data_IF_780517051427
#
_entry.id   IF_780517051427
#
_cell.length_a   1.000
_cell.length_b   1.000
_cell.length_c   1.000
_cell.angle_alpha   90.00
_cell.angle_beta   90.00
_cell.angle_gamma   90.00
#
_symmetry.space_group_name_H-M   'P 1'
#
loop_
_entity.id
_entity.type
_entity.pdbx_description
1 polymer ?
#
# COMPACT_ATOMS: atom_id res chain seq x y z
N UNK A 1 37.45 4.88 -28.89
CA UNK A 1 37.10 5.33 -27.17
C UNK A 1 36.11 5.99 -27.12
N UNK A 2 35.71 6.99 -27.37
CA UNK A 2 34.81 8.07 -27.69
C UNK A 2 33.22 7.30 -28.41
N UNK A 3 33.10 6.62 -29.24
CA UNK A 3 31.96 5.94 -29.67
C UNK A 3 31.28 4.79 -28.08
N UNK A 4 32.00 4.05 -28.07
CA UNK A 4 31.70 3.06 -26.66
C UNK A 4 31.65 3.68 -25.38
N UNK A 5 32.15 4.82 -25.00
CA UNK A 5 31.48 5.60 -24.27
C UNK A 5 29.90 6.76 -24.59
N UNK A 6 29.60 6.56 -25.14
CA UNK A 6 28.41 7.31 -26.10
C UNK A 6 27.47 5.55 -25.98
N UNK A 7 27.82 4.90 -26.46
CA UNK A 7 26.94 2.99 -26.50
C UNK A 7 26.50 3.22 -24.70
N UNK A 8 27.65 2.87 -24.07
CA UNK A 8 27.35 2.89 -22.67
C UNK A 8 26.90 4.07 -21.75
N UNK A 9 27.11 5.11 -22.57
CA UNK A 9 25.99 6.33 -21.74
C UNK A 9 24.07 6.05 -22.02
N UNK A 10 24.27 5.81 -23.41
CA UNK A 10 22.95 5.79 -23.89
C UNK A 10 22.21 4.28 -23.47
N UNK A 11 22.75 3.36 -23.17
CA UNK A 11 22.01 2.13 -22.60
C UNK A 11 21.87 2.58 -21.47
N UNK A 12 22.65 3.01 -20.08
CA UNK A 12 22.18 3.47 -18.67
C UNK A 12 21.40 4.20 -18.80
N UNK A 13 20.57 4.88 -20.22
CA UNK A 13 19.59 6.25 -19.51
C UNK A 13 18.30 5.56 -20.50
N UNK A 14 18.71 4.62 -20.84
CA UNK A 14 17.61 3.71 -21.29
C UNK A 14 17.38 2.64 -20.41
N UNK A 15 17.39 2.60 -19.15
CA UNK A 15 17.82 2.04 -17.49
C UNK A 15 16.94 2.73 -16.73
N UNK A 16 17.00 3.85 -17.32
CA UNK A 16 16.79 4.96 -15.72
C UNK A 16 15.21 5.39 -15.71
N UNK A 17 14.47 4.86 -16.85
CA UNK A 17 13.00 5.09 -16.45
C UNK A 17 12.43 3.71 -15.93
N UNK A 18 11.77 3.60 -14.50
CA UNK A 18 10.56 2.51 -14.66
C UNK A 18 10.34 2.28 -13.36
N UNK A 19 10.77 3.40 -12.17
CA UNK A 19 9.51 3.46 -11.17
C UNK A 19 8.50 4.01 -11.60
N UNK A 20 7.86 2.99 -12.53
CA UNK A 20 6.64 3.62 -13.08
C UNK A 20 5.55 3.24 -11.88
N UNK A 21 4.76 4.72 -11.72
CA UNK A 21 3.57 4.13 -10.83
C UNK A 21 2.89 3.23 -11.69
N UNK A 22 2.12 2.25 -10.90
CA UNK A 22 1.73 0.79 -10.92
C UNK A 22 0.36 0.95 -9.81
N UNK A 23 -0.88 -0.21 -10.33
CA UNK A 23 -1.93 -0.12 -9.93
C UNK A 23 -2.34 -1.92 -10.13
N UNK A 24 -1.99 -1.82 -8.86
CA UNK A 24 -2.99 -3.33 -8.69
C UNK A 24 -4.49 -3.42 -8.36
N UNK A 25 -4.90 -4.47 -9.12
CA UNK A 25 -6.79 -4.91 -8.95
C UNK A 25 -6.74 -5.50 -7.63
N UNK A 26 -7.57 -4.86 -6.99
CA UNK A 26 -8.11 -5.86 -5.41
C UNK A 26 -9.39 -6.50 -6.22
N UNK A 27 -10.29 -7.19 -4.74
CA UNK A 27 -11.08 -7.69 -4.82
C UNK A 27 -12.11 -6.80 -4.80
N UNK A 28 -13.76 -6.59 -4.92
CA UNK A 28 -14.75 -5.99 -4.74
C UNK A 28 -14.84 -4.48 -5.43
N UNK A 29 -13.79 -3.86 -6.68
CA UNK A 29 -13.34 -3.06 -6.92
C UNK A 29 -12.52 -1.68 -6.31
N UNK A 30 -11.50 -2.46 -5.57
CA UNK A 30 -10.62 -1.89 -4.83
C UNK A 30 -9.01 -2.17 -5.84
N UNK A 31 -8.15 -0.88 -5.72
CA UNK A 31 -7.64 -0.40 -6.42
C UNK A 31 -6.05 -0.05 -5.43
N UNK A 32 -5.07 -0.56 -5.32
CA UNK A 32 -4.27 -0.14 -5.09
C UNK A 32 -3.06 0.68 -6.17
N UNK A 33 -3.00 1.62 -5.67
CA UNK A 33 -2.02 2.68 -6.78
C UNK A 33 -0.35 3.13 -6.10
N UNK A 34 0.19 2.53 -6.60
CA UNK A 34 2.00 2.72 -6.37
C UNK A 34 2.13 3.92 -6.55
N UNK A 35 2.52 5.12 -6.13
CA UNK A 35 3.11 6.35 -6.80
C UNK A 35 4.40 6.91 -6.32
N UNK A 36 5.29 5.72 -5.32
CA UNK A 36 6.25 5.75 -4.50
C UNK A 36 6.01 7.31 -3.42
N UNK A 37 7.24 6.74 -2.34
CA UNK A 37 7.05 7.51 -1.22
C UNK A 37 5.42 7.42 -0.45
N UNK A 38 5.53 8.57 -0.31
CA UNK A 38 3.73 8.90 0.84
C UNK A 38 3.03 8.99 -0.25
N UNK A 39 3.10 8.81 -1.68
CA UNK A 39 1.97 8.80 -2.32
C UNK A 39 0.94 8.14 -3.05
N UNK A 40 1.51 6.79 -2.00
CA UNK A 40 0.56 5.65 -2.66
C UNK A 40 -1.19 5.98 -1.94
N UNK A 41 -1.58 5.30 -2.61
CA UNK A 41 -3.51 5.60 -2.68
C UNK A 41 -4.19 4.44 -2.86
N UNK A 42 -5.24 4.48 -1.62
CA UNK A 42 -6.26 2.90 -2.12
C UNK A 42 -7.72 4.03 -3.00
N UNK A 43 -8.08 3.73 -3.85
CA UNK A 43 -9.24 3.77 -4.70
C UNK A 43 -10.36 2.55 -4.30
N UNK A 44 -11.67 2.92 -4.81
CA UNK A 44 -12.50 1.79 -4.52
C UNK A 44 -14.10 2.36 -5.62
N UNK A 45 -14.26 1.69 -6.68
CA UNK A 45 -15.09 2.06 -8.02
C UNK A 45 -15.03 3.39 -7.86
N UNK A 46 -13.38 4.06 -8.57
CA UNK A 46 -13.27 5.18 -9.16
C UNK A 46 -13.40 6.47 -7.84
N UNK A 47 -13.65 5.79 -6.85
CA UNK A 47 -13.39 6.92 -5.08
C UNK A 47 -12.21 6.51 -4.55
N UNK A 48 -11.85 7.64 -4.43
CA UNK A 48 -10.84 7.77 -3.63
C UNK A 48 -11.25 7.29 -1.90
N UNK A 49 -10.58 6.67 -1.36
CA UNK A 49 -10.75 5.99 -0.02
C UNK A 49 -9.44 6.98 1.08
N UNK A 50 -8.33 6.58 0.09
CA UNK A 50 -6.99 6.84 0.76
C UNK A 50 -6.39 7.60 -0.34
N UNK A 51 -5.74 9.25 0.05
CA UNK A 51 -5.80 10.06 -1.04
C UNK A 51 -3.93 9.93 -1.12
N UNK A 52 -3.16 9.51 0.11
CA UNK A 52 -2.15 9.28 0.08
C UNK A 52 -1.34 8.57 1.46
N UNK A 53 -0.43 8.00 1.79
CA UNK A 53 0.41 7.76 3.01
C UNK A 53 -0.03 6.17 2.61
N UNK A 54 -0.35 5.03 2.25
CA UNK A 54 -0.69 4.16 2.20
C UNK A 54 0.65 3.64 1.95
N UNK A 55 0.98 2.64 3.13
CA UNK A 55 2.33 1.80 3.50
C UNK A 55 2.20 0.43 2.94
N UNK A 56 0.89 -0.07 3.39
CA UNK A 56 1.13 -1.66 3.30
C UNK A 56 -0.68 -2.04 2.68
N UNK A 57 -1.39 -2.98 1.60
CA UNK A 57 -2.15 -3.64 1.45
C UNK A 57 -2.10 -4.86 1.41
N UNK A 58 -2.79 -5.82 2.40
CA UNK A 58 -2.70 -7.32 1.80
C UNK A 58 -4.69 -7.59 2.06
N UNK A 59 -4.40 -8.58 1.33
CA UNK A 59 -6.33 -8.98 1.14
C UNK A 59 -6.54 -10.84 0.89
N UNK A 60 -7.38 -10.81 1.68
CA UNK A 60 -7.73 -12.21 1.11
C UNK A 60 -9.69 -11.85 0.56
N UNK A 61 -9.93 -13.58 0.27
CA UNK A 61 -11.28 -13.34 -0.26
C UNK A 61 -12.50 -12.57 0.25
N UNK A 62 -12.01 -12.18 1.70
CA UNK A 62 -13.36 -11.90 2.77
C UNK A 62 -12.61 -10.09 3.28
N UNK A 63 -11.62 -10.42 3.66
CA UNK A 63 -10.67 -9.10 4.23
C UNK A 63 -9.71 -8.59 3.41
N UNK A 64 -10.14 -7.21 3.75
CA UNK A 64 -8.80 -6.02 2.80
C UNK A 64 -8.18 -5.27 4.47
N UNK A 65 -6.94 -5.22 4.81
CA UNK A 65 -6.23 -4.80 6.03
C UNK A 65 -5.11 -3.21 4.91
N UNK A 66 -5.34 -2.13 5.58
CA UNK A 66 -4.39 -0.84 5.28
C UNK A 66 -3.59 -0.69 6.46
N UNK A 67 -2.29 -0.78 6.04
CA UNK A 67 -1.83 0.51 6.89
C UNK A 67 -1.64 1.84 6.04
N UNK A 68 -1.78 3.02 6.82
CA UNK A 68 -1.37 4.13 6.14
C UNK A 68 -0.68 4.97 7.42
N UNK A 69 0.55 5.92 6.69
CA UNK A 69 1.21 6.60 7.50
C UNK A 69 0.48 8.19 7.59
N UNK A 70 -0.51 8.61 8.06
CA UNK A 70 -0.82 9.79 8.74
C UNK A 70 -0.18 10.89 8.95
N UNK A 71 1.23 10.85 9.10
CA UNK A 71 2.67 11.89 9.31
C UNK A 71 3.28 12.00 7.73
N UNK A 72 2.47 11.52 7.12
CA UNK A 72 3.56 12.14 5.57
C UNK A 72 4.79 11.95 5.62
N UNK A 73 5.43 10.80 6.17
CA UNK A 73 6.41 10.86 6.12
C UNK A 73 7.23 10.68 4.81
N UNK A 74 8.59 10.99 4.76
CA UNK A 74 8.53 11.02 3.30
C UNK A 74 9.08 9.46 2.70
N UNK A 75 9.45 8.69 3.82
CA UNK A 75 9.94 7.12 3.58
C UNK A 75 8.62 6.01 4.65
N UNK A 76 7.41 6.44 4.08
CA UNK A 76 6.44 5.32 5.30
C UNK A 76 6.45 3.97 5.75
N UNK A 77 7.40 3.44 4.51
CA UNK A 77 7.47 2.00 4.62
C UNK A 77 8.69 1.88 6.33
N UNK A 78 9.04 2.89 6.60
CA UNK A 78 9.91 2.57 7.95
C UNK A 78 9.25 3.68 8.84
N UNK A 79 8.28 4.01 8.97
CA UNK A 79 7.35 4.30 10.35
C UNK A 79 7.11 2.75 11.15
N UNK A 80 7.22 3.01 12.39
CA UNK A 80 6.72 2.04 13.24
C UNK A 80 5.59 1.50 13.35
N UNK A 81 5.11 0.67 13.06
CA UNK A 81 3.68 -0.11 12.57
C UNK A 81 3.32 0.22 13.46
N UNK A 82 3.23 0.70 14.94
CA UNK A 82 2.50 0.93 16.22
C UNK A 82 2.01 2.43 16.05
N UNK A 83 2.67 3.76 14.99
CA UNK A 83 2.48 4.68 14.87
C UNK A 83 1.12 5.03 13.68
N UNK A 84 1.23 4.06 12.47
CA UNK A 84 0.48 3.56 11.43
C UNK A 84 -0.82 3.50 12.29
N UNK A 85 -2.01 3.92 10.98
CA UNK A 85 -3.51 4.12 11.09
C UNK A 85 -3.31 2.91 10.43
N UNK A 86 -4.53 2.01 10.69
CA UNK A 86 -5.82 0.99 9.85
C UNK A 86 -6.56 0.94 9.74
N UNK A 87 -7.01 0.87 8.26
CA UNK A 87 -7.89 0.19 7.57
C UNK A 87 -8.14 -1.05 7.58
N UNK A 88 -9.55 -1.69 7.98
CA UNK A 88 -9.98 -2.96 8.25
C UNK A 88 -11.44 -3.40 7.10
N UNK A 89 -11.33 -3.74 6.21
CA UNK A 89 -12.72 -4.18 5.29
C UNK A 89 -13.51 -5.42 5.34
N UNK A 90 -14.32 -5.93 5.82
CA UNK A 90 -14.62 -6.64 5.26
C UNK A 90 -15.92 -6.72 3.70
N UNK A 91 -15.48 -7.24 3.12
CA UNK A 91 -16.26 -7.79 1.38
C UNK A 91 -17.67 -7.84 1.65
N UNK A 92 -18.08 -9.12 2.35
CA UNK A 92 -19.36 -9.75 2.42
C UNK A 92 -20.21 -8.96 3.54
N UNK A 93 -19.75 -8.16 4.32
CA UNK A 93 -20.51 -7.26 4.63
C UNK A 93 -20.37 -5.98 4.24
N UNK A 94 -19.50 -5.72 3.31
CA UNK A 94 -19.40 -4.07 2.59
C UNK A 94 -19.27 -3.09 4.16
N UNK A 95 -18.41 -3.49 5.21
CA UNK A 95 -18.38 -2.88 6.42
C UNK A 95 -16.71 -2.50 6.36
N UNK A 96 -16.86 -0.89 6.56
CA UNK A 96 -15.09 -0.65 6.86
C UNK A 96 -14.90 0.12 8.08
N UNK A 97 -13.91 -0.38 8.57
CA UNK A 97 -13.53 0.16 10.28
C UNK A 97 -12.01 1.27 9.66
N UNK A 98 -12.42 2.43 9.64
CA UNK A 98 -11.05 3.25 9.40
C UNK A 98 -10.83 3.76 10.74
N UNK A 99 -9.51 3.91 10.40
CA UNK A 99 -8.32 4.92 11.59
C UNK A 99 -8.02 3.94 13.00
N UNK A 100 -7.84 2.84 12.85
CA UNK A 100 -7.77 1.31 13.71
C UNK A 100 -6.51 1.57 14.94
N UNK A 101 -6.55 1.89 15.98
CA UNK A 101 -5.09 1.29 16.25
C UNK A 101 -4.35 0.07 15.67
N UNK A 102 -3.17 -0.11 15.78
CA UNK A 102 -2.04 -1.05 16.09
C UNK A 102 -3.03 -1.84 17.05
N UNK A 103 -3.01 -2.19 18.17
CA UNK A 103 -3.51 -3.22 18.78
C UNK A 103 -4.66 -3.10 18.80
N UNK A 104 -5.66 -3.05 18.31
CA UNK A 104 -7.30 -2.72 17.70
C UNK A 104 -7.08 -4.13 16.82
N UNK A 105 -6.39 -3.51 15.93
CA UNK A 105 -5.83 -4.36 14.50
C UNK A 105 -5.55 -5.50 15.32
N UNK A 106 -4.27 -6.25 15.77
CA UNK A 106 -3.84 -7.10 15.79
C UNK A 106 -4.64 -7.98 16.98
N UNK A 107 -5.76 -7.31 17.69
CA UNK A 107 -7.11 -8.41 18.31
C UNK A 107 -7.68 -9.06 17.13
N UNK A 108 -8.42 -7.71 16.35
CA UNK A 108 -9.03 -8.37 15.13
C UNK A 108 -8.59 -9.26 14.19
N UNK A 109 -7.40 -9.49 13.97
CA UNK A 109 -6.26 -10.19 13.39
C UNK A 109 -6.35 -11.55 13.46
N UNK A 110 -6.43 -11.81 15.52
CA UNK A 110 -6.26 -12.85 15.67
C UNK A 110 -7.76 -13.35 15.91
N UNK A 111 -8.63 -12.82 15.90
CA UNK A 111 -9.80 -12.94 16.55
C UNK A 111 -10.79 -13.20 15.32
N UNK A 112 -10.31 -13.44 14.04
CA UNK A 112 -10.90 -13.74 12.69
C UNK A 112 -9.60 -14.80 11.83
N UNK A 113 -8.89 -15.05 12.25
CA UNK A 113 -7.83 -15.78 11.67
C UNK A 113 -7.13 -15.32 10.77
N UNK A 114 -6.85 -13.97 10.72
CA UNK A 114 -5.97 -13.75 9.91
C UNK A 114 -4.89 -13.49 9.52
N UNK A 115 -4.00 -14.38 9.75
CA UNK A 115 -2.56 -14.43 9.74
C UNK A 115 -2.05 -14.43 8.74
N UNK A 116 -2.67 -14.50 7.56
CA UNK A 116 -1.95 -14.73 6.47
C UNK A 116 -1.48 -13.34 5.54
N UNK A 117 -2.35 -12.59 6.26
CA UNK A 117 -2.89 -11.10 5.75
C UNK A 117 -2.62 -10.26 6.82
N UNK A 118 -1.69 -10.59 7.99
CA UNK A 118 -1.13 -10.08 9.04
C UNK A 118 0.10 -8.68 8.72
N UNK A 119 -0.58 -7.32 8.48
CA UNK A 119 0.48 -6.47 8.45
C UNK A 119 1.15 -5.73 9.68
N UNK A 120 0.37 -6.31 10.71
CA UNK A 120 1.74 -5.97 12.17
C UNK A 120 2.39 -6.33 12.45
N UNK A 121 3.12 -7.39 11.48
CA UNK A 121 4.53 -8.14 11.71
C UNK A 121 5.61 -8.00 10.96
#
# INVERSE_FOLDING_TARGET
>A
MKIIFFTVLLGLLLLSCNVSDSVEKLPEGYEFVYEGGNQNRLIKNHKLIIDSGVVECKYSDDYLLVSVDTTYSMNPENVDKRNLKYLFQNFKKDTAIHSISYNSLKLMIKDKSLENIDITR
#
